data_IF_524093597408
#
_entry.id   IF_524093597408
#
_cell.length_a   1.000
_cell.length_b   1.000
_cell.length_c   1.000
_cell.angle_alpha   90.00
_cell.angle_beta   90.00
_cell.angle_gamma   90.00
#
_symmetry.space_group_name_H-M   'P 1'
#
loop_
_entity.id
_entity.type
_entity.pdbx_description
1 polymer ?
#
# COMPACT_ATOMS: atom_id res chain seq x y z
N UNK A 1 20.08 -21.26 27.26
CA UNK A 1 20.15 -19.53 26.01
C UNK A 1 18.42 -19.13 25.88
N UNK A 2 18.11 -17.65 26.59
CA UNK A 2 16.82 -17.57 26.80
C UNK A 2 16.27 -16.70 25.75
N UNK A 3 15.26 -17.09 24.68
CA UNK A 3 15.05 -16.21 23.49
C UNK A 3 14.17 -14.79 24.06
N UNK A 4 14.69 -13.99 24.07
CA UNK A 4 14.21 -12.77 24.74
C UNK A 4 12.58 -12.36 23.49
N UNK A 5 11.61 -12.53 24.42
CA UNK A 5 10.07 -11.90 23.44
C UNK A 5 10.57 -10.37 23.14
N UNK A 6 10.38 -9.80 21.81
CA UNK A 6 10.17 -8.80 21.81
C UNK A 6 8.76 -8.20 21.88
N UNK A 7 8.54 -6.92 22.74
CA UNK A 7 7.18 -6.37 23.28
C UNK A 7 6.81 -5.52 22.11
N UNK A 8 5.43 -5.46 21.50
CA UNK A 8 4.75 -4.77 20.78
C UNK A 8 4.85 -3.65 21.12
N UNK A 9 5.22 -2.75 20.29
CA UNK A 9 5.34 -1.13 20.65
C UNK A 9 3.59 -0.82 20.28
N UNK A 10 2.72 -0.15 21.99
CA UNK A 10 1.93 0.36 21.52
C UNK A 10 1.85 1.64 20.69
N UNK A 11 1.04 1.20 19.47
CA UNK A 11 0.88 2.55 18.59
C UNK A 11 -0.74 2.85 19.05
N UNK A 12 -0.93 4.33 19.42
CA UNK A 12 -2.12 4.52 20.18
C UNK A 12 -3.36 4.62 18.85
N UNK A 13 -4.32 4.52 19.03
CA UNK A 13 -5.37 4.53 18.06
C UNK A 13 -6.47 3.80 18.46
N UNK A 14 -7.83 4.19 18.95
CA UNK A 14 -9.09 3.88 19.29
C UNK A 14 -9.57 2.59 18.19
N UNK A 15 -9.63 1.51 18.52
CA UNK A 15 -9.65 0.49 18.22
C UNK A 15 -9.20 -1.14 19.06
N UNK A 16 -9.96 -2.19 19.43
CA UNK A 16 -9.11 -3.01 19.70
C UNK A 16 -8.38 -3.87 18.78
N UNK A 17 -6.75 -3.88 19.55
CA UNK A 17 -5.85 -4.29 18.66
C UNK A 17 -6.76 -5.89 18.16
N UNK A 18 -6.81 -5.76 16.50
CA UNK A 18 -6.91 -7.11 15.33
C UNK A 18 -6.29 -7.76 16.63
N UNK A 19 -6.41 -9.42 17.14
CA UNK A 19 -6.19 -10.01 17.81
C UNK A 19 -5.50 -11.54 16.81
N UNK A 20 -4.37 -11.41 16.38
CA UNK A 20 -3.88 -12.56 15.47
C UNK A 20 -3.32 -11.43 14.08
N UNK A 21 -3.51 -10.44 14.08
CA UNK A 21 -2.90 -9.74 12.69
C UNK A 21 -1.87 -9.73 12.80
N UNK A 22 -0.90 -10.22 12.06
CA UNK A 22 0.63 -9.99 11.72
C UNK A 22 0.89 -9.36 10.03
N UNK A 23 1.82 -8.32 10.49
CA UNK A 23 2.25 -8.25 9.18
C UNK A 23 3.73 -8.19 8.75
N UNK A 24 3.79 -9.01 7.45
CA UNK A 24 4.91 -9.71 7.10
C UNK A 24 5.89 -9.55 5.54
N UNK A 25 6.62 -9.37 5.45
CA UNK A 25 7.03 -9.67 3.76
C UNK A 25 6.28 -10.58 3.08
N UNK A 26 5.82 -10.32 1.84
CA UNK A 26 5.14 -11.31 1.10
C UNK A 26 5.98 -11.98 0.51
N UNK A 27 5.67 -13.41 1.09
CA UNK A 27 6.22 -14.73 -0.48
C UNK A 27 5.38 -15.33 -1.45
N UNK A 28 6.46 -15.89 -2.33
CA UNK A 28 5.06 -16.16 -3.67
C UNK A 28 3.89 -17.19 -3.44
N UNK A 29 4.24 -17.63 -2.19
CA UNK A 29 2.70 -18.71 -1.85
C UNK A 29 1.58 -17.84 -1.71
N UNK A 30 1.63 -16.49 -1.01
CA UNK A 30 0.77 -15.39 -1.15
C UNK A 30 -0.10 -14.35 -2.46
N UNK A 31 1.16 -15.06 -3.39
CA UNK A 31 0.32 -14.33 -4.88
C UNK A 31 -0.68 -14.58 -5.20
N UNK A 32 -1.31 -15.54 -4.97
CA UNK A 32 -2.80 -15.93 -5.39
C UNK A 32 -3.85 -14.91 -4.53
N UNK A 33 -3.31 -14.59 -3.92
CA UNK A 33 -4.39 -13.96 -2.23
C UNK A 33 -4.37 -12.63 -2.60
N UNK A 34 -3.16 -11.97 -3.21
CA UNK A 34 -2.57 -10.61 -3.10
C UNK A 34 -3.59 -10.12 -4.52
N UNK A 35 -3.22 -10.99 -5.66
CA UNK A 35 -4.19 -11.43 -6.89
C UNK A 35 -5.79 -11.37 -7.10
N UNK A 36 -5.93 -11.89 -5.76
CA UNK A 36 -7.55 -11.91 -5.53
C UNK A 36 -7.81 -10.69 -5.19
N UNK A 37 -7.57 -9.79 -4.03
CA UNK A 37 -7.51 -9.12 -3.79
C UNK A 37 -7.62 -7.51 -5.30
N UNK A 38 -6.44 -8.05 -5.56
CA UNK A 38 -6.26 -6.47 -6.39
C UNK A 38 -7.43 -6.68 -7.47
N UNK A 39 -7.67 -8.10 -7.95
CA UNK A 39 -8.71 -8.65 -9.00
C UNK A 39 -10.28 -8.14 -8.40
N UNK A 40 -10.52 -8.01 -7.15
CA UNK A 40 -11.34 -7.62 -6.15
C UNK A 40 -11.13 -6.07 -6.80
N UNK A 41 -10.44 -5.28 -6.36
CA UNK A 41 -10.37 -3.88 -6.46
C UNK A 41 -10.04 -3.36 -8.26
N UNK A 42 -10.01 -4.13 -9.39
CA UNK A 42 -10.17 -4.03 -10.32
C UNK A 42 -11.64 -3.92 -11.03
N UNK A 43 -12.46 -5.10 -10.69
CA UNK A 43 -13.88 -5.26 -10.43
C UNK A 43 -14.45 -4.04 -9.74
N UNK A 44 -13.83 -3.01 -8.39
CA UNK A 44 -14.44 -2.09 -8.05
C UNK A 44 -14.51 -0.77 -8.88
N UNK A 45 -13.58 -0.71 -10.05
CA UNK A 45 -13.61 0.62 -10.67
C UNK A 45 -13.13 1.65 -9.79
N UNK A 46 -12.58 1.78 -8.72
CA UNK A 46 -12.24 2.84 -7.86
C UNK A 46 -10.86 3.12 -7.90
N UNK A 47 -10.32 1.62 -7.43
CA UNK A 47 -9.07 2.17 -6.88
C UNK A 47 -7.59 1.61 -7.70
N UNK A 48 -7.78 1.45 -8.86
CA UNK A 48 -6.76 0.68 -9.67
C UNK A 48 -7.21 1.29 -11.13
N UNK A 49 -6.27 1.91 -11.79
CA UNK A 49 -6.74 2.18 -13.55
C UNK A 49 -6.56 0.64 -14.45
N UNK A 50 -6.42 -0.78 -13.87
CA UNK A 50 -6.48 -1.74 -14.70
C UNK A 50 -7.72 -1.79 -14.89
N UNK A 51 -8.27 -2.82 -16.05
CA UNK A 51 -9.30 -2.72 -16.51
C UNK A 51 -9.46 -4.25 -16.70
N UNK A 52 -8.61 -4.93 -16.94
CA UNK A 52 -8.88 -6.62 -17.14
C UNK A 52 -8.37 -7.14 -15.77
N UNK A 53 -8.85 -8.20 -15.24
CA UNK A 53 -8.33 -8.90 -14.49
C UNK A 53 -7.00 -9.73 -14.51
N UNK A 54 -6.08 -9.72 -13.49
CA UNK A 54 -4.90 -10.50 -14.19
C UNK A 54 -4.89 -11.71 -13.31
N UNK A 55 -3.65 -12.51 -14.13
CA UNK A 55 -3.61 -13.55 -13.42
C UNK A 55 -2.21 -13.87 -12.95
N UNK A 56 -2.01 -14.96 -11.91
CA UNK A 56 -0.97 -15.21 -10.96
C UNK A 56 0.42 -15.16 -11.85
N UNK A 57 0.61 -15.62 -13.00
CA UNK A 57 1.46 -15.68 -13.71
C UNK A 57 2.00 -14.32 -14.55
N UNK A 58 0.92 -13.53 -15.02
CA UNK A 58 1.24 -12.25 -15.07
C UNK A 58 1.21 -11.31 -14.08
N UNK A 59 1.08 -11.80 -12.92
CA UNK A 59 1.48 -10.83 -11.80
C UNK A 59 2.83 -11.30 -11.40
N UNK A 60 3.48 -12.64 -11.49
CA UNK A 60 4.74 -12.96 -11.02
C UNK A 60 5.84 -12.06 -11.38
N UNK A 61 6.50 -11.28 -13.05
CA UNK A 61 7.29 -10.68 -12.75
C UNK A 61 7.54 -9.49 -11.42
N UNK A 62 5.75 -8.54 -11.75
CA UNK A 62 5.59 -7.42 -10.88
C UNK A 62 6.12 -8.29 -9.30
N UNK A 63 5.82 -9.30 -8.81
CA UNK A 63 6.04 -9.88 -7.56
C UNK A 63 7.91 -9.50 -7.17
N UNK A 64 8.47 -10.22 -8.31
CA UNK A 64 10.11 -10.40 -8.14
C UNK A 64 10.57 -9.04 -8.15
N UNK A 65 10.03 -8.23 -8.78
CA UNK A 65 10.85 -6.75 -8.89
C UNK A 65 10.40 -6.34 -7.17
N UNK A 66 9.94 -7.04 -5.95
CA UNK A 66 10.22 -6.28 -4.70
C UNK A 66 11.31 -7.11 -3.90
N UNK A 67 11.71 -5.99 -3.32
CA UNK A 67 12.75 -6.72 -2.14
C UNK A 67 12.37 -6.23 -0.80
N UNK A 68 12.11 -6.88 0.19
CA UNK A 68 12.87 -6.46 1.54
C UNK A 68 13.27 -4.94 1.90
N UNK A 69 15.02 -4.82 1.45
CA UNK A 69 16.29 -4.23 1.61
C UNK A 69 15.72 -2.78 1.21
N UNK A 70 14.83 -2.30 -0.35
CA UNK A 70 14.50 -1.63 -1.35
C UNK A 70 12.89 -0.90 -1.43
N UNK A 71 12.15 -2.13 -1.60
CA UNK A 71 10.92 -1.69 -2.10
C UNK A 71 10.14 -3.28 -1.83
N UNK A 72 10.06 -2.63 -0.31
CA UNK A 72 9.55 -4.30 0.33
C UNK A 72 7.72 -4.29 -0.21
N UNK A 73 7.28 -5.39 -0.37
CA UNK A 73 5.52 -5.85 -0.78
C UNK A 73 5.45 -6.62 1.17
N UNK A 74 4.35 -6.05 1.89
CA UNK A 74 3.82 -6.24 2.48
C UNK A 74 2.90 -7.26 2.59
N UNK A 75 2.41 -8.05 3.28
CA UNK A 75 0.73 -8.60 3.44
C UNK A 75 0.56 -8.11 4.85
N UNK A 76 -0.79 -8.30 5.07
CA UNK A 76 -1.44 -7.96 6.03
C UNK A 76 -2.01 -9.83 6.36
N UNK A 77 -2.02 -10.46 7.46
CA UNK A 77 -2.44 -12.28 7.67
C UNK A 77 -3.17 -11.47 9.35
N UNK A 78 -4.54 -11.75 8.86
CA UNK A 78 -5.47 -12.02 10.16
C UNK A 78 -5.78 -13.84 10.04
N UNK A 79 -5.71 -14.35 11.18
CA UNK A 79 -6.19 -15.96 11.07
C UNK A 79 -5.62 -17.08 10.39
N UNK A 80 -4.25 -16.55 9.88
CA UNK A 80 -3.89 -17.18 8.76
C UNK A 80 -4.42 -16.89 6.96
N UNK A 81 -5.49 -15.58 7.17
CA UNK A 81 -5.74 -15.09 5.96
C UNK A 81 -5.32 -14.04 5.32
N UNK A 82 -4.80 -13.75 4.55
CA UNK A 82 -4.25 -12.48 3.89
C UNK A 82 -5.40 -11.67 3.29
N UNK A 83 -5.51 -10.26 4.55
CA UNK A 83 -6.75 -9.26 4.76
C UNK A 83 -6.36 -8.07 3.51
N UNK A 84 -5.03 -7.92 3.17
CA UNK A 84 -4.50 -6.64 2.75
C UNK A 84 -3.22 -6.73 2.29
N UNK A 85 -2.52 -5.84 1.90
CA UNK A 85 -1.16 -5.48 1.11
C UNK A 85 -0.65 -4.18 0.78
N UNK A 86 0.60 -3.91 0.98
CA UNK A 86 0.77 -2.64 0.66
C UNK A 86 1.79 -2.84 -0.42
N UNK A 87 2.49 -2.30 -1.15
CA UNK A 87 3.86 -2.83 -2.54
C UNK A 87 4.32 -0.96 -1.76
N UNK A 88 5.73 -1.22 -2.16
CA UNK A 88 6.87 0.28 -2.53
C UNK A 88 7.45 -0.38 -3.95
N UNK A 89 7.16 1.20 -4.70
CA UNK A 89 8.11 0.83 -6.52
C UNK A 89 8.66 2.01 -6.31
N UNK A 90 9.53 2.22 -7.32
CA UNK A 90 10.39 3.02 -7.52
C UNK A 90 8.98 4.16 -8.29
N UNK A 91 9.37 5.72 -7.73
CA UNK A 91 8.52 6.54 -8.60
C UNK A 91 8.74 6.72 -10.05
N UNK A 92 9.63 7.24 -10.17
CA UNK A 92 10.43 7.34 -11.47
C UNK A 92 11.75 6.38 -11.57
N UNK A 93 12.13 5.73 -12.64
CA UNK A 93 12.91 4.60 -12.68
C UNK A 93 14.49 5.74 -12.98
N UNK A 94 14.98 7.10 -12.54
CA UNK A 94 15.96 8.27 -12.29
C UNK A 94 16.64 8.15 -11.09
N UNK A 95 18.02 8.12 -11.09
CA UNK A 95 18.65 8.30 -9.79
C UNK A 95 18.33 9.31 -9.35
N UNK A 96 17.87 10.30 -9.25
CA UNK A 96 17.70 11.83 -8.50
C UNK A 96 16.12 11.49 -7.84
N UNK A 97 15.90 10.43 -8.09
CA UNK A 97 14.18 9.95 -7.27
C UNK A 97 14.77 8.80 -6.61
N UNK A 98 15.72 8.45 -6.46
CA UNK A 98 16.09 6.69 -5.49
C UNK A 98 15.12 7.45 -4.46
N UNK A 99 15.11 8.55 -3.94
CA UNK A 99 14.68 8.51 -2.48
C UNK A 99 13.14 8.87 -2.46
N UNK A 100 12.68 8.53 -3.64
CA UNK A 100 11.16 8.57 -3.45
C UNK A 100 10.19 7.49 -3.89
N UNK A 101 9.78 7.31 -2.96
CA UNK A 101 8.40 5.51 -3.18
C UNK A 101 7.26 6.00 -3.68
N UNK A 102 6.52 5.05 -4.71
CA UNK A 102 4.96 4.80 -4.62
C UNK A 102 4.98 3.90 -3.95
N UNK A 103 3.36 4.08 -3.14
CA UNK A 103 3.10 3.06 -2.47
C UNK A 103 1.78 2.86 -3.02
N UNK A 104 1.18 1.66 -2.81
CA UNK A 104 0.06 1.30 -3.02
C UNK A 104 -0.34 0.23 -2.06
N UNK A 105 -1.91 0.55 -1.30
CA UNK A 105 -2.53 -0.06 -0.42
C UNK A 105 -3.87 -0.68 -0.98
N UNK A 106 -3.82 -1.84 -0.50
CA UNK A 106 -5.21 -2.40 -0.79
C UNK A 106 -5.70 -3.71 0.18
N UNK A 107 -7.04 -3.50 0.57
CA UNK A 107 -7.47 -4.19 1.92
C UNK A 107 -8.92 -5.65 1.14
N UNK A 108 -8.77 -6.48 1.42
CA UNK A 108 -9.81 -7.24 0.76
C UNK A 108 -11.34 -6.79 1.35
N UNK A 109 -12.38 -7.17 0.28
CA UNK A 109 -13.49 -6.82 0.60
C UNK A 109 -14.36 -7.16 2.28
N UNK A 110 -14.14 -8.70 2.54
CA UNK A 110 -14.32 -9.08 3.75
C UNK A 110 -13.50 -8.35 5.07
N UNK A 111 -12.53 -8.10 4.88
CA UNK A 111 -12.17 -6.68 5.59
C UNK A 111 -11.81 -5.39 6.01
N UNK A 112 -12.74 -4.75 5.50
CA UNK A 112 -12.43 -3.67 5.08
C UNK A 112 -13.07 -3.06 6.52
N UNK A 113 -13.08 -1.71 7.26
CA UNK A 113 -13.71 -0.95 8.18
C UNK A 113 -12.74 -1.41 9.16
N UNK A 114 -11.68 -2.04 9.46
CA UNK A 114 -11.02 -2.75 10.23
C UNK A 114 -9.69 -1.77 10.78
N UNK A 115 -9.33 -0.85 9.70
CA UNK A 115 -8.30 0.18 9.83
C UNK A 115 -6.65 -0.58 9.64
N UNK A 116 -7.09 -1.69 8.48
CA UNK A 116 -5.77 -2.14 7.90
C UNK A 116 -5.21 -1.48 7.13
N UNK A 117 -5.85 -0.81 5.85
CA UNK A 117 -4.73 0.06 4.98
C UNK A 117 -4.20 1.54 6.01
N UNK A 118 -4.96 1.72 7.77
CA UNK A 118 -4.21 2.92 7.94
C UNK A 118 -2.64 2.45 8.74
N UNK A 119 -3.05 0.96 9.23
CA UNK A 119 -2.10 0.21 9.95
C UNK A 119 -1.11 -0.12 9.03
N UNK A 120 -1.24 -0.56 7.88
CA UNK A 120 0.26 -0.56 6.18
C UNK A 120 0.57 0.64 6.52
N UNK A 121 0.06 1.89 6.14
CA UNK A 121 0.55 3.01 5.92
C UNK A 121 1.24 3.60 6.83
N UNK A 122 0.64 3.56 8.56
CA UNK A 122 1.74 3.97 9.55
C UNK A 122 2.96 2.92 9.49
N UNK A 123 2.96 1.90 8.85
CA UNK A 123 4.24 0.82 9.14
C UNK A 123 4.69 1.52 8.02
N UNK A 124 4.35 1.52 6.56
CA UNK A 124 5.11 2.14 5.51
C UNK A 124 6.08 3.44 6.05
N UNK A 125 5.18 4.63 6.33
CA UNK A 125 5.71 5.93 6.90
C UNK A 125 6.87 5.38 8.31
N UNK A 126 6.83 4.71 9.31
CA UNK A 126 7.25 4.78 9.85
C UNK A 126 9.01 3.93 9.40
N UNK A 127 8.58 3.12 8.23
CA UNK A 127 10.34 2.06 8.28
C UNK A 127 10.60 2.93 6.75
N UNK A 128 9.58 3.78 6.28
CA UNK A 128 10.51 4.14 4.67
C UNK A 128 12.36 5.07 5.03
N UNK A 129 12.41 5.80 6.39
CA UNK A 129 13.64 6.04 6.40
C UNK A 129 14.61 4.99 6.68
N UNK A 130 14.28 3.26 6.93
CA UNK A 130 15.39 2.26 6.74
C UNK A 130 15.40 1.92 5.47
N UNK A 131 14.53 2.57 4.74
CA UNK A 131 15.05 2.26 2.93
C UNK A 131 15.60 3.03 2.17
N UNK A 132 16.23 4.00 3.10
CA UNK A 132 16.57 5.56 2.64
C UNK A 132 15.43 5.90 1.56
N UNK A 133 14.09 6.20 1.80
CA UNK A 133 13.33 7.20 1.10
C UNK A 133 12.56 8.02 1.71
N UNK A 134 12.97 9.00 1.62
CA UNK A 134 12.56 10.62 2.07
C UNK A 134 11.00 11.17 1.62
N UNK A 135 10.35 10.43 0.80
CA UNK A 135 9.25 10.98 -0.02
C UNK A 135 8.62 9.40 -0.11
N UNK A 136 7.24 9.90 0.28
CA UNK A 136 6.44 8.88 -0.05
C UNK A 136 5.24 9.23 -1.11
N UNK A 137 4.75 8.59 -2.20
CA UNK A 137 3.81 9.04 -2.93
C UNK A 137 2.36 8.08 -3.47
N UNK A 138 1.47 8.62 -3.54
CA UNK A 138 0.36 7.74 -3.53
C UNK A 138 -0.46 8.24 -5.19
N UNK A 139 -0.99 7.76 -6.05
CA UNK A 139 -1.76 7.72 -6.98
C UNK A 139 -3.01 7.20 -7.10
N UNK A 140 -4.18 7.92 -6.55
CA UNK A 140 -5.25 7.55 -5.92
C UNK A 140 -6.15 9.09 -7.04
N UNK A 141 -6.82 7.99 -7.52
CA UNK A 141 -8.26 8.60 -8.14
C UNK A 141 -8.92 9.43 -7.97
N UNK A 142 -9.73 10.15 -8.33
CA UNK A 142 -9.99 11.72 -7.51
C UNK A 142 -11.49 11.61 -6.71
N UNK A 143 -12.46 10.27 -7.60
CA UNK A 143 -13.43 9.98 -6.76
C UNK A 143 -13.46 8.62 -5.80
N UNK A 144 -12.22 8.61 -5.41
CA UNK A 144 -11.67 7.77 -4.79
C UNK A 144 -11.49 7.87 -3.27
N UNK A 145 -12.66 8.88 -2.88
CA UNK A 145 -12.38 9.92 -1.53
C UNK A 145 -12.03 8.96 -0.21
N UNK A 146 -12.78 7.62 -0.36
CA UNK A 146 -12.37 6.65 0.78
C UNK A 146 -10.50 6.60 1.34
N UNK A 147 -9.99 6.77 0.22
CA UNK A 147 -8.42 6.55 -0.19
C UNK A 147 -7.70 8.06 0.14
N UNK A 148 -8.18 8.77 -0.26
CA UNK A 148 -7.97 10.29 -0.35
C UNK A 148 -7.68 10.67 1.40
N UNK A 149 -9.22 10.72 1.70
CA UNK A 149 -8.98 10.68 3.34
C UNK A 149 -8.29 9.91 4.34
N UNK A 150 -7.57 8.85 3.83
CA UNK A 150 -6.96 8.07 4.50
C UNK A 150 -5.59 8.58 4.28
N UNK A 151 -4.96 9.05 3.38
CA UNK A 151 -3.78 9.28 3.15
C UNK A 151 -3.51 10.90 3.93
N UNK A 152 -4.98 11.77 3.55
CA UNK A 152 -4.81 12.83 4.19
C UNK A 152 -4.78 12.79 5.89
N UNK A 153 -4.96 11.80 6.54
CA UNK A 153 -5.24 11.77 7.81
C UNK A 153 -3.98 11.12 8.72
N UNK A 154 -3.11 10.53 7.38
CA UNK A 154 -1.57 10.25 8.04
C UNK A 154 -0.99 11.23 7.47
N UNK A 155 -0.69 12.84 6.62
CA UNK A 155 -0.31 13.66 6.82
C UNK A 155 0.40 13.82 5.46
N UNK A 156 -0.32 13.04 4.33
CA UNK A 156 -0.66 12.92 2.87
C UNK A 156 -1.23 14.47 2.46
N UNK A 157 -0.26 15.08 1.78
CA UNK A 157 -0.69 16.38 1.19
C UNK A 157 -1.10 15.95 -0.66
N UNK A 158 -1.77 17.09 -1.23
CA UNK A 158 -1.84 16.97 -2.68
C UNK A 158 -0.80 17.72 -3.11
N UNK A 159 0.00 16.66 -4.14
CA UNK A 159 1.13 17.82 -4.97
C UNK A 159 0.50 17.58 -6.36
N UNK A 160 -0.35 17.09 -6.73
CA UNK A 160 -0.41 16.87 -7.85
C UNK A 160 -2.29 16.72 -7.87
N UNK A 161 -2.53 17.57 -9.56
CA UNK A 161 -4.19 16.87 -9.84
C UNK A 161 -3.72 16.85 -11.42
N UNK A 162 -4.11 15.63 -11.70
CA UNK A 162 -4.27 15.52 -13.31
C UNK A 162 -5.81 15.74 -13.78
N UNK A 163 -6.70 16.14 -14.37
CA UNK A 163 -7.84 16.36 -14.46
C UNK A 163 -8.23 15.57 -15.96
N UNK A 164 -9.17 14.05 -15.89
CA UNK A 164 -9.72 13.86 -17.13
C UNK A 164 -8.87 12.52 -17.73
N UNK A 165 -7.49 12.62 -16.80
CA UNK A 165 -6.14 11.80 -17.15
C UNK A 165 -6.29 10.41 -17.30
N UNK A 166 -7.40 9.61 -17.48
CA UNK A 166 -7.66 8.57 -17.42
C UNK A 166 -9.00 8.03 -17.79
N UNK A 167 -9.38 6.78 -18.53
CA UNK A 167 -10.68 6.36 -19.17
C UNK A 167 -11.13 4.99 -18.49
N UNK A 168 -11.98 4.94 -17.85
CA UNK A 168 -12.64 3.20 -16.64
C UNK A 168 -13.98 3.36 -17.40
N UNK A 169 -14.25 1.97 -18.21
CA UNK A 169 -15.33 2.02 -19.04
C UNK A 169 -16.28 3.45 -19.42
N UNK A 170 -15.41 3.93 -20.25
CA UNK A 170 -16.24 5.19 -20.94
C UNK A 170 -15.74 6.49 -19.84
N UNK A 171 -15.62 6.23 -18.61
CA UNK A 171 -15.66 7.55 -18.10
C UNK A 171 -14.70 8.10 -18.07
N UNK A 172 -14.45 9.25 -18.21
CA UNK A 172 -12.97 9.75 -17.47
C UNK A 172 -12.87 10.30 -16.73
N UNK A 173 -11.44 9.84 -15.63
CA UNK A 173 -11.17 9.89 -14.41
C UNK A 173 -9.91 10.87 -13.81
N UNK A 174 -10.04 11.70 -12.97
CA UNK A 174 -9.19 12.64 -12.81
C UNK A 174 -7.99 12.06 -11.74
N UNK A 175 -6.86 11.97 -11.99
CA UNK A 175 -6.17 11.27 -11.05
C UNK A 175 -5.10 12.49 -9.82
N UNK A 176 -5.42 12.20 -8.58
CA UNK A 176 -4.80 12.88 -7.19
C UNK A 176 -3.34 12.46 -7.04
N UNK A 177 -2.66 13.60 -6.97
CA UNK A 177 -1.00 12.51 -6.96
C UNK A 177 -1.04 13.22 -5.17
N UNK A 178 -0.87 12.36 -4.22
CA UNK A 178 -0.79 13.06 -3.15
C UNK A 178 0.89 12.31 -2.38
N UNK A 179 1.00 13.11 -1.98
CA UNK A 179 2.63 12.69 -1.71
C UNK A 179 2.93 13.16 0.01
N UNK A 180 4.21 12.80 0.70
CA UNK A 180 4.30 12.89 2.32
C UNK A 180 5.90 12.99 1.99
N UNK A 181 6.76 13.97 2.75
CA UNK A 181 8.36 13.75 3.19
C UNK A 181 8.11 13.57 4.44
N UNK A 182 9.40 12.60 4.58
CA UNK A 182 9.76 11.50 5.27
C UNK A 182 10.69 11.96 6.21
N UNK A 183 10.57 12.55 7.63
CA UNK A 183 11.59 13.13 8.12
C UNK A 183 12.43 12.60 8.58
N UNK A 184 13.65 12.48 8.59
CA UNK A 184 14.84 11.64 8.86
C UNK A 184 15.03 11.96 10.76
N UNK A 185 14.68 10.49 11.10
CA UNK A 185 14.51 10.51 12.70
C UNK A 185 16.12 10.66 12.71
N UNK A 186 16.05 11.40 13.98
CA UNK A 186 17.10 12.19 14.61
C UNK A 186 17.71 11.07 15.60
#
# INVERSE_FOLDING_TARGET
MTAVAANPTKIGGHGPPLQGMIIRDAVEADLPAIVEIYNAAIRGRISTAQLDPVSIDERLPWFREHSPESHPLWVDEIDGQIAGWLSFHSFITRCAYRGTAEISVYVSEKFRRLGLGRVLLEKAIAHSSHLEINALVGRIFGHNEPSLRLFERLGFERWGFLPRIARVDDVERDLVIVGRHISAQA
#
